data_IF_655099191664
#
_entry.id   IF_655099191664
#
_cell.length_a   1.000
_cell.length_b   1.000
_cell.length_c   1.000
_cell.angle_alpha   90.00
_cell.angle_beta   90.00
_cell.angle_gamma   90.00
#
_symmetry.space_group_name_H-M   'P 1'
#
loop_
_entity.id
_entity.type
_entity.pdbx_description
1 polymer ?
#
# COMPACT_ATOMS: atom_id res chain seq x y z
N UNK A 1 -19.03 -16.08 9.04
CA UNK A 1 -18.88 -15.95 7.60
C UNK A 1 -19.48 -14.32 7.40
N UNK A 2 -18.74 -13.28 6.76
CA UNK A 2 -19.39 -11.95 6.61
C UNK A 2 -19.72 -11.95 4.62
N UNK A 3 -20.12 -12.64 4.41
CA UNK A 3 -20.50 -12.67 2.82
C UNK A 3 -22.03 -12.58 2.89
N UNK A 4 -22.43 -11.80 2.91
CA UNK A 4 -24.02 -11.35 3.02
C UNK A 4 -24.74 -11.42 1.83
N UNK A 5 -26.10 -11.65 1.59
CA UNK A 5 -27.27 -11.88 0.91
C UNK A 5 -27.43 -10.02 0.57
N UNK A 6 -27.05 -9.14 1.75
CA UNK A 6 -27.39 -7.45 1.39
C UNK A 6 -26.08 -7.21 1.12
N UNK A 7 -25.25 -8.17 0.64
CA UNK A 7 -23.76 -7.13 0.39
C UNK A 7 -24.29 -6.64 -1.27
N UNK A 8 -23.61 -5.33 -0.92
CA UNK A 8 -23.47 -4.72 -2.87
C UNK A 8 -22.34 -4.30 -3.65
N UNK A 9 -22.12 -4.69 -4.74
CA UNK A 9 -23.45 -4.43 -5.98
C UNK A 9 -24.14 -5.44 -5.98
N UNK A 10 -23.64 -6.48 -5.58
CA UNK A 10 -24.28 -8.18 -5.34
C UNK A 10 -24.51 -8.98 -4.04
N UNK A 11 -25.61 -9.77 -4.24
CA UNK A 11 -25.34 -10.42 -2.93
C UNK A 11 -24.11 -11.60 -2.89
N UNK A 12 -24.03 -11.70 -2.13
CA UNK A 12 -22.96 -12.90 -1.74
C UNK A 12 -23.08 -13.97 -0.58
N UNK A 13 -22.37 -15.35 -0.96
CA UNK A 13 -22.68 -16.06 -0.32
C UNK A 13 -21.87 -17.38 -0.35
N UNK A 14 -21.86 -18.66 0.09
CA UNK A 14 -21.66 -20.29 -0.47
C UNK A 14 -22.59 -20.52 -0.66
N UNK A 15 -22.65 -20.91 -2.22
CA UNK A 15 -23.89 -21.31 -3.21
C UNK A 15 -23.77 -23.06 -2.54
N UNK A 16 -24.41 -23.19 -2.48
CA UNK A 16 -25.77 -24.67 -1.74
C UNK A 16 -26.11 -24.73 -3.03
N UNK A 17 -25.71 -26.52 -3.36
CA UNK A 17 -27.08 -27.27 -4.41
C UNK A 17 -27.41 -28.04 -3.88
N UNK A 18 -28.48 -28.22 -4.68
CA UNK A 18 -29.60 -29.62 -4.90
C UNK A 18 -29.65 -30.39 -5.84
N UNK A 19 -29.40 -30.96 -6.65
CA UNK A 19 -29.61 -31.53 -7.80
C UNK A 19 -29.39 -33.38 -7.55
N UNK A 20 -30.12 -33.95 -9.25
CA UNK A 20 -30.06 -35.22 -8.74
C UNK A 20 -28.71 -36.06 -8.92
N UNK A 21 -27.50 -35.28 -9.36
CA UNK A 21 -25.99 -35.71 -10.05
C UNK A 21 -25.01 -35.62 -8.61
N UNK A 22 -25.87 -35.02 -7.31
CA UNK A 22 -24.84 -35.05 -6.19
C UNK A 22 -24.61 -36.54 -5.02
N UNK A 23 -23.10 -36.53 -5.61
CA UNK A 23 -23.21 -37.75 -4.22
C UNK A 23 -23.73 -37.76 -2.68
N UNK A 24 -23.45 -39.28 -2.68
CA UNK A 24 -24.50 -39.38 -1.45
C UNK A 24 -23.74 -39.32 -0.24
N UNK A 25 -22.52 -39.03 -0.45
CA UNK A 25 -21.18 -39.34 0.55
C UNK A 25 -19.96 -39.47 0.21
N UNK A 26 -18.67 -39.00 1.49
CA UNK A 26 -17.89 -39.84 0.69
C UNK A 26 -17.75 -41.16 1.51
N UNK A 27 -16.64 -41.97 0.62
CA UNK A 27 -16.42 -43.32 1.27
C UNK A 27 -15.65 -43.51 2.68
N UNK A 28 -16.42 -43.97 3.56
CA UNK A 28 -15.95 -44.55 4.82
C UNK A 28 -15.82 -43.19 5.63
N UNK A 29 -16.03 -41.80 5.46
CA UNK A 29 -15.80 -40.51 5.89
C UNK A 29 -17.09 -39.95 6.59
N UNK A 30 -17.86 -40.44 7.44
CA UNK A 30 -19.57 -39.92 7.76
C UNK A 30 -18.90 -38.92 8.77
N UNK A 31 -17.91 -37.94 9.05
CA UNK A 31 -17.93 -37.07 9.41
C UNK A 31 -17.97 -35.63 8.20
N UNK A 32 -16.87 -35.63 7.28
CA UNK A 32 -17.26 -35.14 6.41
C UNK A 32 -18.28 -34.93 5.09
N UNK A 33 -19.34 -35.99 5.18
CA UNK A 33 -20.46 -36.34 5.02
C UNK A 33 -21.45 -35.08 5.72
N UNK A 34 -21.62 -35.35 6.76
CA UNK A 34 -22.11 -34.50 7.81
C UNK A 34 -22.21 -33.30 7.52
N UNK A 35 -20.83 -33.05 6.93
CA UNK A 35 -20.28 -31.77 7.48
C UNK A 35 -21.03 -31.06 5.88
N UNK A 36 -20.53 -31.63 4.35
CA UNK A 36 -21.10 -31.54 3.30
C UNK A 36 -22.59 -31.30 3.20
N UNK A 37 -22.95 -31.71 3.76
CA UNK A 37 -24.45 -31.40 3.79
C UNK A 37 -25.57 -30.69 4.65
N UNK A 38 -26.16 -29.91 4.38
CA UNK A 38 -26.90 -29.21 5.61
C UNK A 38 -28.40 -29.16 4.82
N UNK A 39 -29.68 -29.95 5.64
CA UNK A 39 -31.01 -30.02 4.89
C UNK A 39 -30.93 -30.16 3.57
N UNK A 40 -30.13 -31.47 3.09
CA UNK A 40 -29.94 -32.30 1.88
C UNK A 40 -30.06 -31.17 0.81
N UNK A 41 -29.19 -30.10 0.75
CA UNK A 41 -28.28 -29.49 0.32
C UNK A 41 -26.43 -29.19 0.38
N UNK A 42 -26.30 -29.67 -0.95
CA UNK A 42 -24.35 -29.64 -0.99
C UNK A 42 -24.00 -28.59 -0.40
N UNK A 43 -23.19 -28.15 0.30
CA UNK A 43 -22.02 -27.39 0.36
C UNK A 43 -21.41 -27.33 -0.47
N UNK A 44 -20.82 -26.65 -1.42
CA UNK A 44 -20.11 -26.72 -2.41
C UNK A 44 -18.69 -26.02 -2.26
N UNK A 45 -18.61 -25.10 -0.81
CA UNK A 45 -17.52 -24.08 0.07
C UNK A 45 -17.20 -23.77 -1.29
N UNK A 46 -17.91 -23.07 -2.43
CA UNK A 46 -17.40 -22.19 -3.11
C UNK A 46 -18.62 -20.80 -3.14
N UNK A 47 -17.42 -20.07 -2.99
CA UNK A 47 -17.98 -18.08 -2.28
C UNK A 47 -18.37 -17.84 -4.12
N UNK A 48 -19.80 -17.16 -4.33
CA UNK A 48 -20.10 -16.78 -5.57
C UNK A 48 -20.64 -15.25 -5.35
N UNK A 49 -20.96 -14.35 -6.40
CA UNK A 49 -21.56 -13.24 -6.05
C UNK A 49 -23.14 -13.74 -7.49
N UNK A 50 -24.07 -13.30 -6.76
CA UNK A 50 -25.21 -13.44 -7.65
C UNK A 50 -25.49 -12.25 -8.48
N UNK A 51 -25.26 -12.27 -9.51
CA UNK A 51 -25.30 -10.92 -10.44
C UNK A 51 -26.51 -11.17 -11.11
N UNK A 52 -27.55 -12.22 -11.70
CA UNK A 52 -28.35 -11.94 -11.69
C UNK A 52 -29.58 -13.40 -11.50
N UNK A 53 -30.51 -13.40 -11.53
CA UNK A 53 -31.59 -14.99 -11.22
C UNK A 53 -30.98 -16.03 -12.44
N UNK A 54 -30.03 -16.79 -11.51
CA UNK A 54 -29.10 -18.29 -11.74
C UNK A 54 -28.45 -17.63 -12.64
N UNK A 55 -27.90 -16.59 -12.77
CA UNK A 55 -26.55 -15.94 -13.03
C UNK A 55 -25.71 -15.94 -11.71
N UNK A 56 -24.73 -16.66 -11.48
CA UNK A 56 -23.76 -16.62 -10.52
C UNK A 56 -22.32 -16.29 -11.15
N UNK A 57 -21.13 -15.62 -10.24
CA UNK A 57 -19.43 -15.54 -10.58
C UNK A 57 -18.86 -16.15 -9.33
N UNK A 58 -18.75 -17.18 -9.45
CA UNK A 58 -17.59 -17.92 -8.60
C UNK A 58 -16.61 -16.69 -8.22
N UNK A 59 -16.34 -16.52 -6.90
CA UNK A 59 -15.20 -15.62 -6.68
C UNK A 59 -13.97 -15.97 -5.33
N UNK A 60 -14.67 -17.19 -4.74
CA UNK A 60 -13.49 -17.57 -3.88
C UNK A 60 -14.21 -19.22 -3.76
N UNK A 61 -13.04 -19.50 -2.47
CA UNK A 61 -13.34 -20.88 -1.86
C UNK A 61 -13.67 -20.42 -0.38
N UNK A 62 -14.49 -20.97 0.50
CA UNK A 62 -14.35 -20.96 1.68
C UNK A 62 -13.05 -21.63 2.46
N UNK A 63 -12.74 -22.17 2.53
CA UNK A 63 -11.28 -22.41 3.16
C UNK A 63 -9.81 -22.21 2.47
N UNK A 64 -10.02 -21.03 1.56
CA UNK A 64 -8.86 -19.95 0.57
C UNK A 64 -8.83 -18.65 1.42
N UNK A 65 -10.27 -18.59 1.96
CA UNK A 65 -10.37 -16.81 2.58
C UNK A 65 -9.48 -16.61 4.42
N UNK A 66 -8.37 -15.53 4.23
CA UNK A 66 -8.10 -14.89 5.80
C UNK A 66 -8.90 -13.77 5.89
N UNK A 67 -8.81 -13.61 7.63
CA UNK A 67 -9.74 -12.49 7.85
C UNK A 67 -8.40 -11.15 8.66
N UNK A 68 -8.33 -10.13 8.10
CA UNK A 68 -7.59 -9.22 8.21
C UNK A 68 -7.93 -8.65 10.00
N UNK A 69 -6.99 -8.31 10.30
CA UNK A 69 -7.10 -7.57 11.87
C UNK A 69 -8.21 -6.45 11.86
N UNK A 70 -8.09 -5.82 10.78
CA UNK A 70 -8.71 -4.52 10.65
C UNK A 70 -10.46 -5.22 10.29
N UNK A 71 -10.96 -6.57 10.12
CA UNK A 71 -12.27 -7.30 9.99
C UNK A 71 -12.67 -7.52 8.49
N UNK A 72 -11.28 -6.97 7.46
CA UNK A 72 -11.54 -6.63 5.85
C UNK A 72 -11.36 -8.50 6.09
N UNK A 73 -12.18 -8.87 4.79
CA UNK A 73 -11.28 -10.21 4.22
C UNK A 73 -10.39 -10.38 2.73
N UNK A 74 -9.46 -10.94 2.73
CA UNK A 74 -8.60 -11.72 1.50
C UNK A 74 -9.06 -12.85 0.90
N UNK A 75 -8.82 -12.58 -0.19
CA UNK A 75 -9.26 -13.83 -1.18
C UNK A 75 -8.10 -14.10 -2.03
N UNK A 76 -7.47 -15.05 -0.83
CA UNK A 76 -5.55 -15.74 -1.35
C UNK A 76 -5.52 -16.19 -2.92
N UNK A 77 -6.37 -16.70 -3.12
CA UNK A 77 -6.59 -17.86 -4.55
C UNK A 77 -6.63 -16.75 -5.33
N UNK A 78 -7.71 -15.69 -5.48
CA UNK A 78 -7.81 -14.14 -6.73
C UNK A 78 -6.25 -13.72 -6.45
N UNK A 79 -6.00 -13.08 -5.85
CA UNK A 79 -4.74 -12.44 -5.37
C UNK A 79 -3.67 -12.93 -6.35
N UNK A 80 -3.75 -14.15 -5.88
CA UNK A 80 -2.36 -15.69 -6.94
C UNK A 80 -2.48 -15.33 -8.00
N UNK A 81 -3.74 -15.08 -8.56
CA UNK A 81 -4.37 -15.32 -9.95
C UNK A 81 -3.75 -14.15 -10.58
N UNK A 82 -4.25 -12.57 -9.70
CA UNK A 82 -4.39 -11.77 -10.23
C UNK A 82 -2.46 -11.11 -10.03
N UNK A 83 -1.81 -11.60 -9.22
CA UNK A 83 -0.02 -11.26 -9.41
C UNK A 83 0.76 -12.30 -10.24
N UNK A 84 -0.30 -13.21 -10.70
CA UNK A 84 0.26 -13.91 -12.37
C UNK A 84 0.51 -12.80 -13.17
N UNK A 85 0.14 -11.70 -13.38
CA UNK A 85 0.30 -10.62 -14.15
C UNK A 85 1.67 -10.08 -14.05
N UNK A 86 2.46 -10.32 -13.33
CA UNK A 86 3.71 -9.75 -12.91
C UNK A 86 4.85 -10.53 -13.51
N UNK A 87 5.53 -10.77 -15.08
CA UNK A 87 5.90 -11.07 -15.67
C UNK A 87 7.04 -11.63 -14.44
N UNK A 88 7.78 -11.39 -13.76
CA UNK A 88 8.79 -11.49 -12.55
C UNK A 88 8.25 -12.45 -11.98
N UNK A 89 6.49 -13.21 -11.56
CA UNK A 89 6.30 -14.24 -10.90
C UNK A 89 5.93 -15.45 -11.77
N UNK A 90 6.63 -16.60 -12.08
CA UNK A 90 6.02 -17.99 -12.23
C UNK A 90 4.91 -18.37 -11.11
N UNK A 91 5.30 -18.71 -10.01
CA UNK A 91 4.20 -19.14 -8.87
C UNK A 91 4.31 -18.35 -7.94
N UNK A 92 3.01 -18.28 -7.27
CA UNK A 92 2.91 -17.49 -6.32
C UNK A 92 2.03 -18.01 -5.22
N UNK A 93 2.22 -17.92 -3.80
CA UNK A 93 1.41 -18.33 -3.06
C UNK A 93 1.14 -16.88 -1.73
N UNK A 94 -0.15 -16.85 -1.67
CA UNK A 94 -0.34 -15.87 -0.30
C UNK A 94 -0.55 -16.19 0.49
N UNK A 95 -0.20 -15.85 1.25
CA UNK A 95 -0.82 -16.13 3.43
C UNK A 95 -0.86 -15.11 4.19
N UNK A 96 -1.37 -14.72 5.38
CA UNK A 96 -1.23 -14.43 6.12
C UNK A 96 -0.37 -14.14 7.20
N UNK A 97 0.59 -13.37 7.59
CA UNK A 97 1.25 -13.21 8.61
C UNK A 97 0.41 -12.73 10.11
N UNK A 98 0.28 -13.24 11.42
CA UNK A 98 -0.29 -12.82 12.14
C UNK A 98 1.31 -12.70 13.62
N UNK A 99 1.24 -10.74 13.72
CA UNK A 99 1.90 -10.49 14.83
C UNK A 99 1.41 -9.90 15.86
N UNK A 100 1.60 -11.83 16.53
CA UNK A 100 0.83 -11.59 17.70
C UNK A 100 1.38 -11.33 19.14
N UNK A 101 2.64 -10.63 19.17
CA UNK A 101 3.74 -10.26 20.55
C UNK A 101 2.94 -9.27 20.67
N UNK A 102 2.75 -8.12 20.34
CA UNK A 102 2.82 -6.89 20.76
C UNK A 102 1.79 -5.90 21.22
N UNK A 103 0.68 -6.47 21.68
CA UNK A 103 -0.65 -5.77 22.17
C UNK A 103 -1.63 -5.14 20.89
N UNK A 104 -1.22 -4.40 19.81
CA UNK A 104 -1.92 -4.66 18.83
C UNK A 104 -2.10 -5.51 17.55
N UNK A 105 -3.29 -6.34 17.64
CA UNK A 105 -3.09 -7.81 16.25
C UNK A 105 -2.91 -6.98 15.36
N UNK A 106 -1.86 -6.93 14.53
CA UNK A 106 -1.56 -6.70 13.42
C UNK A 106 -1.13 -8.15 12.37
N UNK A 107 -1.97 -7.92 11.06
CA UNK A 107 -2.07 -9.26 10.21
C UNK A 107 -1.65 -8.34 8.79
N UNK A 108 -0.63 -8.84 8.18
CA UNK A 108 -0.45 -9.02 6.73
C UNK A 108 -0.59 -9.91 5.74
N UNK A 109 -0.89 -9.32 4.57
CA UNK A 109 -0.74 -10.21 3.60
C UNK A 109 0.68 -10.72 3.12
N UNK A 110 1.24 -11.68 3.06
CA UNK A 110 2.41 -12.08 2.64
C UNK A 110 2.27 -13.07 1.00
N UNK A 111 3.50 -12.90 0.81
CA UNK A 111 3.48 -13.34 -0.69
C UNK A 111 4.56 -14.55 -0.70
N UNK A 112 5.05 -15.98 -1.37
CA UNK A 112 5.87 -16.56 -1.29
C UNK A 112 6.10 -16.96 -2.90
N UNK A 113 7.05 -15.98 -3.42
CA UNK A 113 7.44 -16.23 -5.32
C UNK A 113 8.22 -16.43 -5.73
N UNK A 114 7.80 -18.13 -6.46
CA UNK A 114 8.77 -18.64 -7.44
C UNK A 114 8.63 -17.70 -8.75
N UNK A 115 10.40 -17.35 -8.67
CA UNK A 115 10.53 -15.96 -9.74
C UNK A 115 10.54 -16.66 -11.23
N UNK A 116 10.16 -16.21 -12.18
CA UNK A 116 10.70 -16.44 -13.53
C UNK A 116 12.14 -16.35 -13.75
N UNK A 117 13.11 -17.27 -13.53
CA UNK A 117 14.11 -17.75 -13.57
C UNK A 117 15.13 -16.69 -14.44
N UNK A 118 14.65 -17.25 -15.64
CA UNK A 118 14.96 -15.93 -17.19
C UNK A 118 15.36 -14.79 -17.00
N UNK A 119 13.63 -14.29 -17.03
CA UNK A 119 13.94 -12.35 -16.86
C UNK A 119 14.61 -12.17 -15.76
N UNK A 120 14.36 -12.66 -14.44
CA UNK A 120 15.41 -12.24 -12.90
C UNK A 120 16.73 -12.12 -13.31
N UNK A 121 17.21 -13.40 -14.12
CA UNK A 121 18.90 -13.13 -14.41
C UNK A 121 19.25 -12.02 -15.41
N UNK A 122 18.24 -11.69 -16.50
CA UNK A 122 18.37 -10.76 -17.36
C UNK A 122 18.62 -9.42 -16.60
N UNK A 123 17.49 -9.49 -16.04
CA UNK A 123 17.66 -8.11 -14.84
C UNK A 123 18.51 -7.84 -14.48
N UNK A 124 19.21 -9.03 -13.52
CA UNK A 124 20.30 -8.82 -12.83
C UNK A 124 21.47 -8.32 -13.42
N UNK A 125 21.61 -8.99 -14.83
CA UNK A 125 22.83 -8.88 -15.75
C UNK A 125 22.37 -7.18 -15.71
N UNK A 126 21.78 -6.76 -16.33
CA UNK A 126 21.38 -5.01 -17.15
C UNK A 126 22.11 -4.02 -15.55
N UNK A 127 21.72 -4.35 -14.33
CA UNK A 127 22.36 -4.01 -13.19
C UNK A 127 23.11 -3.72 -12.75
N UNK A 128 24.32 -5.10 -13.49
CA UNK A 128 25.97 -5.28 -13.33
C UNK A 128 26.06 -6.38 -12.09
N UNK A 129 25.03 -6.90 -11.81
CA UNK A 129 24.90 -7.81 -10.71
C UNK A 129 25.05 -9.25 -11.02
N UNK A 130 26.42 -9.32 -11.24
CA UNK A 130 27.09 -10.98 -10.93
C UNK A 130 26.58 -11.84 -9.80
N UNK A 131 26.15 -13.17 -10.29
CA UNK A 131 25.65 -14.14 -9.10
C UNK A 131 26.22 -15.35 -9.08
N UNK A 132 26.40 -15.98 -8.05
CA UNK A 132 27.54 -17.11 -8.30
C UNK A 132 26.31 -18.35 -8.81
N UNK A 133 25.47 -18.16 -8.34
CA UNK A 133 23.92 -19.24 -8.61
C UNK A 133 22.90 -18.33 -8.16
N UNK A 134 21.56 -18.79 -8.46
CA UNK A 134 20.45 -18.41 -9.06
C UNK A 134 19.70 -18.50 -7.53
N UNK A 135 20.08 -19.84 -6.41
CA UNK A 135 19.88 -19.04 -5.32
C UNK A 135 20.34 -18.03 -4.31
N UNK A 136 21.51 -17.52 -4.52
CA UNK A 136 21.82 -16.33 -4.00
C UNK A 136 20.91 -15.08 -4.52
N UNK A 137 20.90 -15.21 -6.10
CA UNK A 137 19.78 -13.80 -6.51
C UNK A 137 18.50 -13.72 -5.80
N UNK A 138 18.13 -14.89 -5.15
CA UNK A 138 16.35 -14.87 -4.64
C UNK A 138 16.71 -14.17 -3.81
N UNK A 139 18.46 -14.64 -3.14
CA UNK A 139 18.13 -13.98 -1.59
C UNK A 139 18.89 -12.59 -1.46
N UNK A 140 19.11 -11.89 -2.56
CA UNK A 140 19.23 -10.68 -3.03
C UNK A 140 18.20 -9.68 -2.44
N UNK A 141 18.56 -8.93 -1.98
CA UNK A 141 17.59 -7.41 -1.33
C UNK A 141 17.05 -6.56 -2.36
N UNK A 142 17.56 -6.53 -3.35
CA UNK A 142 17.76 -5.60 -4.41
C UNK A 142 16.34 -6.26 -5.55
N UNK A 143 16.72 -7.74 -5.66
CA UNK A 143 16.21 -8.27 -6.35
C UNK A 143 14.45 -8.60 -5.82
N UNK A 144 14.36 -8.51 -4.53
CA UNK A 144 13.27 -8.59 -3.38
C UNK A 144 12.65 -7.28 -3.70
N UNK A 145 13.28 -6.62 -3.67
CA UNK A 145 12.70 -4.81 -4.01
C UNK A 145 11.89 -4.55 -5.13
N UNK A 146 12.87 -5.28 -6.42
CA UNK A 146 12.07 -5.33 -7.37
C UNK A 146 11.23 -5.72 -8.23
N UNK A 147 11.15 -7.04 -7.62
CA UNK A 147 9.43 -8.24 -7.45
C UNK A 147 8.69 -7.33 -6.74
N UNK A 148 8.39 -6.65 -5.75
CA UNK A 148 7.92 -6.56 -4.91
C UNK A 148 7.22 -5.04 -5.41
N UNK A 149 8.03 -4.10 -6.12
CA UNK A 149 7.63 -2.56 -6.45
C UNK A 149 6.94 -3.58 -7.89
N UNK A 150 7.34 -4.18 -8.78
CA UNK A 150 6.48 -4.90 -9.68
C UNK A 150 4.97 -5.50 -9.27
N UNK A 151 4.49 -5.86 -8.00
CA UNK A 151 3.93 -6.72 -7.62
C UNK A 151 2.66 -5.06 -6.95
N UNK A 152 2.99 -4.14 -6.75
CA UNK A 152 2.83 -2.62 -6.30
C UNK A 152 2.24 -2.32 -7.70
N UNK A 153 3.03 -2.17 -9.24
CA UNK A 153 2.27 -1.85 -10.24
C UNK A 153 1.21 -2.65 -10.57
N UNK A 154 1.08 -4.27 -10.64
CA UNK A 154 0.14 -4.87 -10.49
C UNK A 154 -1.24 -4.43 -9.59
N UNK A 155 -1.04 -4.21 -8.37
CA UNK A 155 -2.37 -4.41 -7.79
C UNK A 155 -2.48 -2.71 -8.14
N UNK A 156 -1.93 -1.62 -8.15
CA UNK A 156 -2.10 -0.66 -8.66
C UNK A 156 -3.55 -0.38 -10.22
N UNK A 157 -2.62 -1.17 -11.06
CA UNK A 157 -3.27 -1.22 -12.35
C UNK A 157 -4.70 -2.17 -11.86
N UNK A 158 -4.72 -2.94 -11.31
CA UNK A 158 -5.95 -4.00 -10.92
C UNK A 158 -7.21 -3.64 -9.89
N UNK A 159 -6.48 -2.40 -9.25
CA UNK A 159 -7.52 -1.61 -8.47
C UNK A 159 -7.51 -2.02 -7.15
N UNK A 160 -6.51 -3.20 -6.95
CA UNK A 160 -6.76 -3.77 -5.84
C UNK A 160 -6.80 -2.59 -4.29
N UNK A 161 -7.17 -3.07 -3.25
CA UNK A 161 -7.36 -2.46 -1.88
C UNK A 161 -6.11 -2.81 -1.16
N UNK A 162 -5.54 -1.59 -0.73
CA UNK A 162 -4.04 -0.93 -0.16
C UNK A 162 -3.62 -2.34 0.67
N UNK A 163 -4.27 -3.14 1.70
CA UNK A 163 -4.75 -4.53 2.48
C UNK A 163 -4.24 -5.98 1.57
N UNK A 164 -4.51 -5.96 -0.13
CA UNK A 164 -4.44 -6.49 -0.06
C UNK A 164 -2.97 -7.02 -1.29
N UNK A 165 -2.29 -5.94 -1.00
CA UNK A 165 -0.93 -5.92 -1.40
C UNK A 165 -0.26 -6.24 -0.33
N UNK A 166 0.47 -7.39 -1.07
CA UNK A 166 1.59 -7.97 0.18
C UNK A 166 2.70 -7.04 0.55
N UNK A 167 3.00 -6.69 2.16
CA UNK A 167 3.47 -6.31 2.49
C UNK A 167 4.84 -6.26 2.61
N UNK A 168 5.25 -7.63 2.13
CA UNK A 168 6.52 -8.23 2.09
C UNK A 168 6.40 -9.74 1.74
N UNK A 169 7.48 -9.63 0.85
CA UNK A 169 8.02 -11.06 -0.05
C UNK A 169 9.16 -11.69 0.24
N UNK A 170 8.98 -13.54 -0.17
CA UNK A 170 9.88 -14.32 0.65
C UNK A 170 9.98 -15.34 -1.65
N UNK A 171 11.50 -15.10 -1.63
CA UNK A 171 11.86 -15.47 -3.13
C UNK A 171 12.20 -17.02 -2.86
N UNK A 172 11.15 -17.78 -3.42
CA UNK A 172 11.79 -19.27 -3.13
C UNK A 172 12.40 -19.37 -4.81
N UNK A 173 13.34 -20.26 -4.53
CA UNK A 173 14.43 -20.49 -5.57
C UNK A 173 13.47 -21.78 -6.63
N UNK A 174 13.06 -23.21 -5.55
CA UNK A 174 12.70 -24.18 -6.07
C UNK A 174 11.22 -23.98 -6.05
N UNK A 175 10.73 -24.16 -7.77
CA UNK A 175 9.43 -24.62 -8.27
C UNK A 175 8.71 -25.30 -7.59
N UNK A 176 7.15 -24.86 -6.96
CA UNK A 176 5.98 -25.79 -6.09
C UNK A 176 5.79 -26.99 -7.14
N UNK A 177 6.21 -27.77 -6.94
CA UNK A 177 5.84 -29.45 -7.70
C UNK A 177 4.97 -30.44 -6.91
N UNK A 178 5.06 -31.39 -7.27
CA UNK A 178 4.26 -32.73 -7.15
C UNK A 178 5.37 -33.58 -6.00
N UNK A 179 6.79 -33.58 -6.63
CA UNK A 179 7.75 -34.16 -6.13
C UNK A 179 8.18 -33.56 -4.42
N UNK A 180 8.31 -32.19 -4.48
CA UNK A 180 8.42 -31.60 -3.07
C UNK A 180 7.21 -31.72 -2.16
N UNK A 181 6.11 -32.16 -2.92
CA UNK A 181 5.02 -32.24 -2.32
C UNK A 181 4.26 -31.01 -1.92
N UNK A 182 4.57 -29.67 -2.47
CA UNK A 182 3.85 -28.22 -2.25
C UNK A 182 2.72 -28.33 -3.46
N UNK A 183 2.57 -29.47 -4.24
CA UNK A 183 1.67 -29.14 -5.35
C UNK A 183 0.85 -30.88 -4.97
N UNK A 184 -0.62 -30.88 -5.16
CA UNK A 184 -1.43 -31.45 -4.78
C UNK A 184 -1.42 -32.53 -6.43
N UNK A 185 -1.81 -33.45 -6.89
CA UNK A 185 -1.97 -34.26 -8.02
C UNK A 185 -2.59 -33.77 -9.18
N UNK A 186 -3.77 -32.63 -8.69
CA UNK A 186 -4.21 -32.20 -9.66
C UNK A 186 -3.27 -30.57 -10.30
N UNK A 187 -2.26 -30.25 -10.07
CA UNK A 187 -1.59 -29.36 -9.94
C UNK A 187 -1.94 -28.10 -9.45
N UNK A 188 -2.77 -28.19 -8.31
CA UNK A 188 -2.86 -27.00 -7.75
C UNK A 188 -2.01 -27.30 -5.83
N UNK A 189 -2.00 -25.99 -5.79
CA UNK A 189 -0.99 -25.31 -4.18
C UNK A 189 -1.82 -26.37 -3.23
N UNK A 190 -1.03 -27.44 -2.70
CA UNK A 190 -1.28 -27.92 -0.86
C UNK A 190 -0.91 -27.18 0.04
N UNK A 191 -2.15 -26.03 -0.06
CA UNK A 191 -2.02 -24.76 0.88
C UNK A 191 -1.90 -25.18 2.27
N UNK A 192 -2.11 -26.35 3.21
CA UNK A 192 -1.83 -26.11 4.58
C UNK A 192 -0.55 -26.74 4.52
N UNK A 193 -0.01 -27.57 3.60
CA UNK A 193 1.73 -28.27 3.54
C UNK A 193 2.61 -27.04 2.92
N UNK A 194 2.30 -25.74 2.53
CA UNK A 194 2.47 -25.29 1.56
C UNK A 194 3.09 -24.04 3.21
N UNK A 195 1.86 -23.31 3.60
CA UNK A 195 1.46 -22.71 4.80
C UNK A 195 2.82 -23.27 6.07
N UNK A 196 2.22 -23.91 6.37
CA UNK A 196 2.89 -25.07 7.69
C UNK A 196 4.36 -24.66 7.22
N UNK A 197 4.82 -24.95 5.76
CA UNK A 197 6.59 -24.84 5.65
C UNK A 197 6.73 -23.68 5.84
N UNK A 198 6.18 -22.70 5.39
CA UNK A 198 7.11 -21.11 4.94
C UNK A 198 6.58 -20.28 6.36
N UNK A 199 5.70 -20.97 7.19
CA UNK A 199 5.32 -19.99 8.33
C UNK A 199 6.43 -19.72 9.08
N UNK A 200 7.38 -20.35 10.13
CA UNK A 200 8.28 -19.58 10.19
C UNK A 200 9.35 -18.71 9.90
N UNK A 201 9.71 -18.79 8.69
CA UNK A 201 10.57 -18.05 7.61
C UNK A 201 9.59 -16.47 7.67
N UNK A 202 8.11 -16.59 7.35
CA UNK A 202 7.01 -15.55 6.88
C UNK A 202 7.09 -14.41 8.63
N UNK A 203 7.05 -15.69 9.36
CA UNK A 203 7.34 -14.67 11.01
C UNK A 203 8.55 -14.54 11.03
N UNK A 204 9.74 -14.94 10.77
CA UNK A 204 10.85 -14.14 11.03
C UNK A 204 11.29 -12.94 10.17
N UNK A 205 10.76 -12.81 9.12
CA UNK A 205 10.72 -11.96 8.02
C UNK A 205 9.33 -10.52 8.40
N UNK A 206 8.36 -10.50 9.39
CA UNK A 206 7.76 -9.96 9.87
C UNK A 206 8.16 -9.36 10.88
N UNK A 207 8.74 -10.01 12.00
CA UNK A 207 9.57 -9.93 13.33
C UNK A 207 10.81 -8.77 12.82
N UNK A 208 11.77 -9.21 11.70
CA UNK A 208 12.60 -8.53 11.76
C UNK A 208 12.52 -7.00 11.02
N UNK A 209 11.06 -7.12 9.80
CA UNK A 209 10.57 -5.74 9.29
C UNK A 209 10.10 -4.63 10.22
N UNK A 210 9.36 -5.31 11.27
CA UNK A 210 9.21 -4.39 12.40
C UNK A 210 10.17 -4.13 13.38
N UNK A 211 10.78 -4.85 13.68
CA UNK A 211 12.27 -4.59 14.59
C UNK A 211 12.70 -3.23 13.68
N UNK A 212 12.78 -3.44 12.72
CA UNK A 212 14.01 -2.40 11.63
C UNK A 212 12.52 -1.03 11.68
N UNK A 213 11.82 -1.36 11.57
CA UNK A 213 10.78 0.19 11.20
C UNK A 213 10.45 0.58 13.45
N UNK A 214 10.50 0.02 14.17
CA UNK A 214 10.54 0.45 15.57
C UNK A 214 11.69 0.91 15.68
N UNK A 215 12.90 0.29 15.54
CA UNK A 215 14.62 1.07 15.83
C UNK A 215 14.35 1.85 15.05
N UNK A 216 14.30 1.99 13.98
CA UNK A 216 14.03 3.62 13.24
C UNK A 216 13.26 4.64 13.79
N UNK A 217 11.86 4.28 14.40
CA UNK A 217 11.41 5.24 15.00
C UNK A 217 11.70 5.51 16.21
N UNK A 218 12.58 4.80 16.61
CA UNK A 218 12.76 5.01 18.33
C UNK A 218 14.35 5.77 18.32
N UNK A 219 14.72 5.42 17.44
CA UNK A 219 16.14 5.77 16.83
C UNK A 219 16.06 7.30 16.57
N UNK A 220 14.46 7.74 16.62
CA UNK A 220 14.29 9.18 15.55
C UNK A 220 14.86 9.10 14.13
N UNK A 221 14.29 8.04 13.72
CA UNK A 221 14.97 8.26 12.32
C UNK A 221 13.90 9.13 11.41
N UNK A 222 14.81 9.71 10.40
CA UNK A 222 14.26 11.07 9.56
C UNK A 222 14.16 10.80 8.20
N UNK A 223 13.48 11.06 7.22
CA UNK A 223 13.52 10.78 5.91
C UNK A 223 14.83 10.47 5.11
N UNK A 224 16.61 11.21 5.67
CA UNK A 224 17.67 10.79 5.69
C UNK A 224 18.40 9.45 6.09
N UNK A 225 17.65 8.92 7.15
CA UNK A 225 18.06 7.73 7.55
C UNK A 225 17.73 6.63 6.99
N UNK A 226 16.22 6.84 6.80
CA UNK A 226 15.35 5.95 5.70
C UNK A 226 16.24 5.72 4.27
N UNK A 227 16.81 7.04 3.65
CA UNK A 227 17.87 6.95 2.80
C UNK A 227 18.89 6.32 2.43
N UNK A 228 20.07 6.30 3.85
CA UNK A 228 20.85 6.11 4.55
C UNK A 228 20.36 4.18 4.39
N UNK A 229 19.36 3.66 5.08
CA UNK A 229 19.36 2.33 4.87
C UNK A 229 18.98 1.48 3.71
N UNK A 230 18.28 2.49 2.94
CA UNK A 230 18.17 2.39 1.49
C UNK A 230 19.40 1.69 0.93
N UNK A 231 20.25 2.90 0.69
CA UNK A 231 20.83 2.73 0.41
C UNK A 231 22.16 1.32 0.91
N UNK A 232 22.56 1.33 2.13
CA UNK A 232 22.90 -0.06 2.61
C UNK A 232 22.30 -1.33 2.20
N UNK A 233 20.89 -1.26 2.55
CA UNK A 233 20.27 -2.48 1.83
C UNK A 233 20.82 -2.79 0.20
N UNK A 234 21.04 -1.62 -0.69
CA UNK A 234 21.80 -1.96 -2.13
C UNK A 234 23.18 -2.79 -1.24
N UNK A 235 23.38 -4.13 -1.03
CA UNK A 235 24.16 -4.66 -1.16
C UNK A 235 25.42 -4.68 -2.15
N UNK A 236 25.77 -3.05 -2.46
CA UNK A 236 27.18 -2.80 -2.88
C UNK A 236 27.88 -2.41 -2.02
N UNK A 237 29.16 -2.92 -1.88
CA UNK A 237 29.98 -1.86 -0.83
C UNK A 237 30.54 -0.74 -1.14
N UNK A 238 29.77 -0.09 -1.69
CA UNK A 238 30.17 1.73 -2.24
C UNK A 238 30.16 2.41 -0.80
N UNK A 239 30.98 3.23 -0.65
CA UNK A 239 31.53 4.00 0.63
C UNK A 239 30.61 5.23 0.33
N UNK A 240 29.48 5.61 1.53
CA UNK A 240 28.30 6.43 1.45
C UNK A 240 29.17 7.38 1.16
N UNK A 241 30.12 7.95 1.17
CA UNK A 241 31.15 9.11 0.29
C UNK A 241 30.70 8.96 -1.08
N UNK A 242 31.03 8.34 -1.50
CA UNK A 242 31.02 8.13 -2.93
C UNK A 242 29.35 8.24 -3.17
N UNK A 243 28.57 7.70 -3.05
CA UNK A 243 27.14 7.71 -2.98
C UNK A 243 26.71 9.35 -3.14
N UNK A 244 26.61 10.03 -1.94
CA UNK A 244 27.22 11.08 -2.00
C UNK A 244 27.38 12.44 -2.99
N UNK A 245 29.23 11.97 -3.17
CA UNK A 245 29.77 12.47 -3.87
C UNK A 245 29.59 12.23 -5.43
N UNK A 246 29.43 10.76 -6.35
CA UNK A 246 28.60 10.62 -7.69
C UNK A 246 27.27 11.59 -8.00
N UNK A 247 26.65 11.77 -7.20
CA UNK A 247 25.71 12.75 -7.07
C UNK A 247 25.98 14.13 -7.52
N UNK A 248 26.37 15.30 -8.48
CA UNK A 248 26.65 15.84 -9.07
C UNK A 248 26.08 16.96 -8.87
N UNK A 249 24.95 16.98 -7.68
CA UNK A 249 24.24 17.33 -7.01
C UNK A 249 23.74 19.11 -6.35
N UNK A 250 23.48 19.37 -7.31
CA UNK A 250 22.83 21.47 -6.97
C UNK A 250 21.89 21.48 -5.10
N UNK A 251 21.89 20.51 -4.57
CA UNK A 251 21.17 20.16 -3.41
C UNK A 251 21.62 21.33 -2.38
N UNK A 252 23.08 21.11 -2.63
CA UNK A 252 23.82 22.44 -1.61
C UNK A 252 23.42 24.16 -1.60
N UNK A 253 23.00 24.33 -3.06
CA UNK A 253 22.52 25.78 -3.46
C UNK A 253 21.00 25.35 -3.16
N UNK A 254 20.54 25.06 -3.30
CA UNK A 254 18.65 24.42 -2.70
C UNK A 254 18.28 24.46 -0.87
N UNK A 255 19.55 24.51 -0.59
CA UNK A 255 19.72 24.41 1.35
C UNK A 255 19.60 25.54 1.44
N UNK A 256 20.07 26.78 1.10
CA UNK A 256 20.06 28.16 1.22
C UNK A 256 19.30 29.16 1.76
N UNK A 257 18.27 29.24 2.72
CA UNK A 257 17.17 29.87 2.81
C UNK A 257 17.90 31.20 2.67
N UNK A 258 16.88 32.11 2.30
CA UNK A 258 16.74 33.96 1.66
C UNK A 258 17.18 34.47 3.27
N UNK A 259 18.60 35.03 3.44
CA UNK A 259 18.75 35.94 4.89
C UNK A 259 17.32 36.90 4.84
N UNK A 260 16.89 37.50 4.11
CA UNK A 260 15.31 38.23 4.21
C UNK A 260 14.57 37.83 5.11
N UNK A 261 14.18 36.15 4.78
CA UNK A 261 13.32 35.63 5.70
C UNK A 261 12.93 35.94 7.20
N UNK A 262 12.01 36.39 7.40
CA UNK A 262 11.91 36.73 9.03
C UNK A 262 10.77 36.04 9.62
N UNK A 263 10.54 35.43 10.92
CA UNK A 263 10.28 34.46 11.33
C UNK A 263 9.20 35.55 12.58
N UNK A 264 7.57 36.25 12.33
CA UNK A 264 7.11 36.70 12.97
C UNK A 264 6.22 35.69 13.89
N UNK A 265 5.79 35.91 14.81
CA UNK A 265 4.77 34.77 15.49
C UNK A 265 3.52 35.58 15.47
N UNK A 266 2.42 34.99 14.87
CA UNK A 266 0.92 35.48 14.92
C UNK A 266 -0.26 34.69 15.63
N UNK A 267 -0.82 35.73 15.75
CA UNK A 267 -1.95 35.27 17.53
C UNK A 267 -3.26 34.83 16.92
N UNK A 268 -3.55 36.01 15.53
CA UNK A 268 -4.83 36.06 15.26
C UNK A 268 -4.70 35.55 13.59
N UNK A 269 -5.67 34.78 13.32
CA UNK A 269 -5.44 33.63 11.86
C UNK A 269 -6.99 33.70 11.44
N UNK A 270 -7.36 34.59 10.36
CA UNK A 270 -8.20 34.53 9.38
C UNK A 270 -8.20 33.23 8.18
N UNK A 271 -7.32 33.37 7.51
CA UNK A 271 -6.53 32.86 6.72
C UNK A 271 -5.71 31.51 6.93
N UNK A 272 -5.80 30.33 6.77
CA UNK A 272 -5.12 29.05 6.66
C UNK A 272 -4.65 28.57 5.12
N UNK A 273 -3.37 28.52 4.92
CA UNK A 273 -3.13 28.17 3.57
C UNK A 273 -2.61 26.38 3.80
N UNK A 274 -3.39 25.60 3.81
CA UNK A 274 -2.93 23.88 3.63
C UNK A 274 -2.27 23.13 2.43
N UNK A 275 -1.20 22.86 2.49
CA UNK A 275 -1.12 21.91 1.47
C UNK A 275 -1.04 20.20 1.84
N UNK A 276 -1.18 19.18 0.94
CA UNK A 276 -0.96 18.15 1.40
C UNK A 276 -2.23 17.67 2.14
N UNK A 277 -3.66 18.12 2.54
CA UNK A 277 -4.91 18.29 3.17
C UNK A 277 -5.62 16.55 2.49
N UNK A 278 -5.16 16.19 0.91
CA UNK A 278 -5.58 14.76 0.62
C UNK A 278 -4.28 13.74 1.21
N UNK A 279 -3.59 13.97 1.51
CA UNK A 279 -2.71 12.80 2.27
C UNK A 279 -3.14 12.05 3.37
N UNK A 280 -2.24 11.67 4.12
CA UNK A 280 -2.29 10.80 5.51
C UNK A 280 -2.31 12.28 6.53
N UNK A 281 -1.37 12.73 6.25
CA UNK A 281 -1.28 13.32 7.62
C UNK A 281 -1.72 15.29 7.42
N UNK A 282 -1.85 15.03 6.33
CA UNK A 282 -2.63 16.87 5.81
C UNK A 282 -4.00 16.88 6.22
N UNK A 283 -4.99 15.58 6.33
CA UNK A 283 -6.36 15.56 6.66
C UNK A 283 -6.33 15.50 7.95
N UNK A 284 -5.34 14.70 8.60
CA UNK A 284 -5.20 14.81 10.34
C UNK A 284 -5.76 16.14 10.52
N UNK A 285 -4.42 17.17 10.02
CA UNK A 285 -4.14 17.98 10.52
C UNK A 285 -5.65 18.78 10.20
N UNK A 286 -6.07 19.10 8.51
CA UNK A 286 -7.49 19.94 8.46
C UNK A 286 -8.13 19.85 9.04
N UNK A 287 -8.82 18.28 9.95
CA UNK A 287 -9.32 18.02 10.97
C UNK A 287 -9.30 18.72 12.28
N UNK A 288 -8.27 18.64 12.41
CA UNK A 288 -7.79 19.39 13.89
C UNK A 288 -8.00 20.93 13.75
N UNK A 289 -6.99 21.09 12.33
CA UNK A 289 -7.98 23.34 12.22
C UNK A 289 -9.05 23.37 12.66
N UNK A 290 -10.30 22.42 12.02
CA UNK A 290 -11.18 22.47 11.88
C UNK A 290 -11.95 22.62 13.12
N UNK A 291 -11.46 21.89 14.06
CA UNK A 291 -11.93 21.86 15.44
C UNK A 291 -11.25 22.66 16.44
N UNK A 292 -10.22 23.67 16.09
CA UNK A 292 -9.63 24.27 16.85
C UNK A 292 -9.82 25.64 16.63
N UNK A 293 -9.98 26.11 15.24
CA UNK A 293 -10.55 27.61 15.01
C UNK A 293 -12.28 27.31 14.77
N UNK A 294 -12.18 28.23 15.25
CA UNK A 294 -14.51 28.16 14.56
C UNK A 294 -14.24 29.18 13.44
N UNK A 295 -13.80 30.27 13.02
CA UNK A 295 -14.10 31.33 11.95
C UNK A 295 -13.10 31.46 10.80
N UNK A 296 -11.43 30.62 11.11
CA UNK A 296 -10.71 30.86 9.95
C UNK A 296 -11.44 29.79 9.07
N UNK A 297 -10.82 30.67 7.46
CA UNK A 297 -11.27 30.07 6.12
C UNK A 297 -9.25 29.16 5.84
N UNK A 298 -9.72 27.95 5.79
CA UNK A 298 -8.97 27.45 5.11
C UNK A 298 -8.69 27.19 3.58
N UNK A 299 -7.99 27.44 3.23
CA UNK A 299 -7.76 27.21 1.81
C UNK A 299 -6.89 26.18 1.70
N UNK A 300 -6.93 25.12 0.93
CA UNK A 300 -6.82 23.78 0.59
C UNK A 300 -6.12 23.78 -0.80
N UNK A 301 -4.82 22.78 -0.63
CA UNK A 301 -4.27 23.12 -2.15
C UNK A 301 -4.81 21.27 -2.99
N UNK A 302 -5.15 21.35 -4.26
CA UNK A 302 -6.10 20.38 -4.57
C UNK A 302 -5.44 20.21 -6.29
N UNK A 303 -5.08 19.44 -6.72
CA UNK A 303 -4.69 19.91 -8.50
C UNK A 303 -5.89 19.48 -9.36
N UNK A 304 -7.03 18.56 -8.83
CA UNK A 304 -7.69 18.33 -10.30
C UNK A 304 -9.41 18.53 -9.31
N UNK A 305 -9.82 18.80 -8.14
CA UNK A 305 -10.91 17.97 -7.65
C UNK A 305 -11.66 19.18 -6.58
N UNK A 306 -12.92 19.46 -5.95
CA UNK A 306 -13.65 20.33 -5.70
C UNK A 306 -13.78 19.77 -4.17
N UNK A 307 -14.28 20.51 -3.05
CA UNK A 307 -14.08 20.51 -1.78
C UNK A 307 -14.92 19.18 -1.15
N UNK A 308 -15.85 18.65 -2.08
CA UNK A 308 -16.21 17.36 -2.06
C UNK A 308 -15.66 16.51 -1.25
N UNK A 309 -14.39 16.16 -2.22
CA UNK A 309 -13.40 15.06 -2.06
C UNK A 309 -12.91 15.70 -0.71
N UNK A 310 -12.01 16.48 -0.93
CA UNK A 310 -12.16 16.81 0.80
C UNK A 310 -12.90 16.21 2.12
N UNK A 311 -13.90 16.60 2.00
CA UNK A 311 -15.03 16.35 2.92
C UNK A 311 -15.13 14.20 2.99
N UNK A 312 -15.63 13.92 1.73
CA UNK A 312 -15.00 12.36 1.22
C UNK A 312 -13.75 11.66 2.20
N UNK A 313 -13.31 12.56 1.76
CA UNK A 313 -11.56 11.65 2.45
C UNK A 313 -11.58 12.20 4.19
N UNK A 314 -12.07 13.09 4.50
CA UNK A 314 -12.18 13.72 5.88
C UNK A 314 -13.05 12.52 6.76
N UNK A 315 -14.07 12.08 5.72
CA UNK A 315 -15.27 11.14 6.89
C UNK A 315 -14.34 10.10 6.71
N UNK A 316 -13.96 9.30 5.47
CA UNK A 316 -13.15 8.34 5.40
C UNK A 316 -12.26 7.61 6.67
N UNK A 317 -11.40 8.92 7.12
CA UNK A 317 -10.93 8.66 8.12
C UNK A 317 -11.63 8.83 9.98
N UNK A 318 -12.93 8.81 9.65
CA UNK A 318 -13.93 9.86 10.76
C UNK A 318 -13.16 11.22 11.13
N UNK A 319 -12.88 11.96 10.73
CA UNK A 319 -12.15 12.96 10.97
C UNK A 319 -13.86 13.99 10.59
N UNK A 320 -14.62 14.21 10.10
CA UNK A 320 -15.57 14.58 9.71
C UNK A 320 -16.96 14.71 10.50
N UNK A 321 -16.92 16.19 11.18
CA UNK A 321 -18.29 16.38 12.06
C UNK A 321 -19.26 17.22 11.84
N UNK A 322 -20.43 16.54 11.50
CA UNK A 322 -21.79 16.99 11.21
C UNK A 322 -21.71 18.72 11.63
N UNK A 323 -21.20 19.09 12.70
CA UNK A 323 -21.13 20.81 12.96
C UNK A 323 -19.93 21.51 12.68
N UNK A 324 -19.13 21.38 11.42
CA UNK A 324 -18.25 21.56 10.54
C UNK A 324 -18.99 22.25 9.27
N UNK A 325 -18.92 23.52 9.66
CA UNK A 325 -19.36 24.44 8.53
C UNK A 325 -18.08 24.06 7.36
N UNK A 326 -19.00 24.04 6.31
CA UNK A 326 -18.00 23.41 4.90
C UNK A 326 -18.07 24.73 3.99
N UNK A 327 -18.39 25.87 4.40
CA UNK A 327 -17.78 27.10 3.71
C UNK A 327 -16.52 27.30 3.83
N UNK A 328 -16.22 26.73 5.16
CA UNK A 328 -14.48 27.18 5.85
C UNK A 328 -13.53 26.48 4.64
N UNK A 329 -14.00 25.46 4.36
CA UNK A 329 -12.75 24.82 3.35
C UNK A 329 -13.28 25.11 1.75
N UNK A 330 -11.99 25.59 1.36
CA UNK A 330 -11.83 26.60 0.40
C UNK A 330 -10.78 25.85 -0.46
N UNK A 331 -11.38 25.34 -1.60
CA UNK A 331 -9.99 24.89 -2.57
C UNK A 331 -9.32 25.73 -3.55
N UNK A 332 -7.92 25.62 -3.53
CA UNK A 332 -7.25 25.94 -4.34
C UNK A 332 -6.73 25.28 -5.82
N UNK A 333 -7.09 25.55 -6.31
CA UNK A 333 -6.53 24.14 -7.70
C UNK A 333 -5.26 24.64 -8.13
N UNK A 334 -4.59 23.87 -8.07
CA UNK A 334 -2.79 23.72 -8.47
C UNK A 334 -1.79 22.91 -7.68
N UNK A 335 -1.22 22.73 -8.17
CA UNK A 335 0.22 22.18 -8.22
C UNK A 335 1.51 22.47 -7.98
N UNK A 336 2.72 22.04 -6.30
CA UNK A 336 3.14 22.35 -6.23
C UNK A 336 4.67 22.04 -7.44
N UNK A 337 4.34 21.41 -8.01
CA UNK A 337 5.30 21.08 -9.36
C UNK A 337 5.24 22.10 -10.43
N UNK A 338 4.50 23.18 -10.01
CA UNK A 338 4.38 24.51 -11.14
C UNK A 338 4.81 25.73 -10.62
N UNK A 339 5.21 26.62 -10.77
CA UNK A 339 5.60 28.14 -10.36
C UNK A 339 4.54 28.69 -10.22
N UNK A 340 4.25 29.73 -8.71
CA UNK A 340 3.13 30.08 -8.67
C UNK A 340 1.85 28.98 -8.74
N UNK A 341 2.29 28.19 -8.08
CA UNK A 341 1.37 26.68 -8.27
C UNK A 341 0.23 26.46 -9.67
N UNK A 342 0.57 26.86 -10.35
CA UNK A 342 0.15 26.68 -11.35
C UNK A 342 -1.34 27.93 -11.39
N UNK A 343 -1.15 28.82 -10.45
CA UNK A 343 -2.28 29.71 -10.40
C UNK A 343 -1.57 30.91 -11.58
N UNK A 344 -2.66 31.84 -11.45
CA UNK A 344 -2.53 32.84 -12.52
C UNK A 344 -2.05 33.94 -11.34
N UNK A 345 -1.27 35.00 -12.14
CA UNK A 345 -0.67 36.19 -11.15
C UNK A 345 -2.08 37.29 -10.09
N UNK A 346 -3.20 36.87 -10.79
CA UNK A 346 -4.00 37.75 -10.12
C UNK A 346 -4.70 36.83 -8.94
N UNK A 347 -4.87 35.48 -9.00
CA UNK A 347 -5.44 34.61 -8.41
C UNK A 347 -4.38 34.91 -7.46
N UNK A 348 -2.95 34.19 -7.45
CA UNK A 348 -1.83 34.28 -6.52
C UNK A 348 -1.55 35.56 -5.36
N UNK A 349 -2.65 36.91 -6.31
CA UNK A 349 -2.21 37.74 -5.28
C UNK A 349 -3.21 38.22 -4.36
N UNK A 350 -4.80 37.55 -4.82
CA UNK A 350 -5.86 37.55 -4.27
C UNK A 350 -5.45 36.47 -3.45
N UNK A 351 -4.73 35.42 -3.61
CA UNK A 351 -4.36 33.95 -2.02
C UNK A 351 -3.31 35.07 -1.48
N UNK A 352 -2.81 35.03 -1.83
CA UNK A 352 -1.21 36.07 -0.82
C UNK A 352 -2.22 36.77 0.43
N UNK A 353 -3.02 37.76 -0.47
CA UNK A 353 -3.68 38.98 0.48
C UNK A 353 -4.66 38.38 1.48
N UNK A 354 -5.28 37.29 1.74
CA UNK A 354 -6.35 36.17 2.54
C UNK A 354 -5.67 35.67 3.54
N UNK A 355 -4.20 35.27 3.49
CA UNK A 355 -3.84 33.99 4.26
C UNK A 355 -2.80 34.64 5.25
N UNK A 356 -2.70 34.14 6.80
CA UNK A 356 -2.14 34.53 7.54
C UNK A 356 -0.78 33.63 8.01
N UNK A 357 -1.30 32.48 7.85
CA UNK A 357 -0.60 31.21 8.10
C UNK A 357 -0.90 29.98 6.73
N UNK A 358 0.66 29.60 7.16
CA UNK A 358 0.37 28.34 5.54
C UNK A 358 1.11 26.94 6.95
N UNK A 359 0.35 26.27 6.27
CA UNK A 359 1.00 24.74 6.77
C UNK A 359 1.17 23.92 5.77
N UNK A 360 2.74 23.75 4.93
CA UNK A 360 3.08 23.13 4.29
C UNK A 360 3.31 21.41 4.67
N UNK A 361 1.99 20.67 4.51
CA UNK A 361 2.24 18.88 4.29
C UNK A 361 2.35 18.11 3.32
N UNK A 362 2.23 19.29 1.83
CA UNK A 362 2.37 18.66 0.73
C UNK A 362 3.95 17.96 0.30
N UNK A 363 4.06 16.90 -0.05
CA UNK A 363 5.38 16.55 -0.49
C UNK A 363 5.04 14.82 -1.26
N UNK A 364 6.14 14.79 -2.31
CA UNK A 364 6.35 13.74 -2.97
C UNK A 364 7.05 12.64 -1.42
N UNK A 365 6.60 11.57 -1.23
CA UNK A 365 7.02 10.46 -0.34
C UNK A 365 7.58 9.19 -1.47
N UNK A 366 8.57 8.97 -1.96
CA UNK A 366 8.96 8.10 -2.44
C UNK A 366 10.80 7.74 -2.09
N UNK A 367 10.80 7.00 -1.07
CA UNK A 367 12.03 6.68 -0.77
C UNK A 367 13.01 6.02 -1.70
N UNK A 368 12.69 5.32 -3.05
CA UNK A 368 13.01 4.71 -3.80
C UNK A 368 13.78 6.14 -4.85
N UNK A 369 12.99 6.98 -5.34
CA UNK A 369 13.34 7.73 -5.93
C UNK A 369 14.69 8.82 -5.93
N UNK A 370 15.24 9.58 -6.79
CA UNK A 370 16.32 10.63 -6.39
C UNK A 370 15.84 11.80 -6.24
N UNK A 371 16.85 12.50 -5.93
CA UNK A 371 16.38 13.85 -5.70
C UNK A 371 15.82 14.65 -6.62
N UNK A 372 16.43 14.60 -7.83
CA UNK A 372 16.11 15.51 -9.04
C UNK A 372 14.79 14.92 -9.15
N UNK A 373 14.29 13.59 -9.17
CA UNK A 373 12.65 13.47 -9.31
C UNK A 373 11.52 14.14 -8.03
N UNK A 374 12.45 14.23 -6.35
CA UNK A 374 11.67 14.76 -5.51
C UNK A 374 11.72 16.71 -5.77
N UNK A 375 12.68 17.23 -6.43
CA UNK A 375 13.32 18.79 -6.43
C UNK A 375 12.06 19.14 -6.43
N UNK A 376 11.21 19.35 -7.86
CA UNK A 376 10.18 19.68 -8.60
C UNK A 376 9.10 19.72 -7.18
N UNK A 377 8.53 18.66 -6.50
CA UNK A 377 7.80 18.73 -5.46
C UNK A 377 7.89 19.52 -4.31
N UNK A 378 9.31 19.13 -3.67
CA UNK A 378 9.43 18.81 -2.12
C UNK A 378 10.69 20.23 -2.08
N UNK A 379 11.20 20.81 -3.21
CA UNK A 379 11.97 21.84 -3.04
C UNK A 379 11.55 22.82 -3.53
N UNK A 380 11.46 22.94 -5.03
CA UNK A 380 11.07 23.80 -5.63
C UNK A 380 9.31 24.53 -5.27
N UNK A 381 8.46 23.44 -5.04
CA UNK A 381 7.53 23.27 -4.31
C UNK A 381 6.99 24.60 -3.17
N UNK A 382 8.05 23.92 -1.93
CA UNK A 382 8.54 24.55 -0.74
C UNK A 382 9.05 26.11 -1.14
N UNK A 383 9.94 26.34 -2.07
CA UNK A 383 10.21 27.86 -2.62
C UNK A 383 9.25 28.57 -2.88
N UNK A 384 8.03 27.74 -3.82
CA UNK A 384 7.25 28.87 -4.31
C UNK A 384 6.14 28.63 -2.86
N UNK A 385 5.89 28.27 -1.72
CA UNK A 385 5.37 28.21 -0.58
C UNK A 385 5.64 29.24 0.26
N UNK A 386 7.10 29.27 0.19
CA UNK A 386 7.61 30.27 0.83
C UNK A 386 7.72 32.01 0.35
N UNK A 387 7.57 31.92 -1.28
CA UNK A 387 7.08 33.09 -1.99
C UNK A 387 5.58 33.70 -1.71
N UNK A 388 4.96 32.82 -1.07
CA UNK A 388 3.46 32.91 -1.04
C UNK A 388 3.44 33.14 0.49
N UNK A 389 4.07 33.20 1.13
CA UNK A 389 4.44 33.61 2.87
C UNK A 389 4.87 35.72 2.46
#
# INVERSE_FOLDING_TARGET
>A
MRYYRTDQPYPRGELWVKTGSTIQGYYNNSIDTNRSFVDGWFCTGDIVEQINVRQIKIIDRKKNFFKMSQGEFVAAERLENVYLACPFVRQIFITCADLIKYSQQQNAVMAVIVPNEALVLDWAMKIGKKSKNFEDLCQNPLVNQMILTELKLVAEKKNLRPFEIPWAIYIEPKSFSIENRKMTATNKLARPVVDKFYRSIIDSIMANKHRTEQKFVENGGDSLTAIKLAVLSRGDGENIETVLSSSNSSWKEDVKLDPSIVVNRIFEVDGIFLTGCTGFLGAYLLGELLTQTSKCKIYCLVRSFKSEKITQRLTYYDLWKSSFDKNRIVTVIGNLTHPQLGLSDDEWTQLSSKIDVIYHCGAMVNHIKDYETHRATNVQGTIEIIKLA
#
